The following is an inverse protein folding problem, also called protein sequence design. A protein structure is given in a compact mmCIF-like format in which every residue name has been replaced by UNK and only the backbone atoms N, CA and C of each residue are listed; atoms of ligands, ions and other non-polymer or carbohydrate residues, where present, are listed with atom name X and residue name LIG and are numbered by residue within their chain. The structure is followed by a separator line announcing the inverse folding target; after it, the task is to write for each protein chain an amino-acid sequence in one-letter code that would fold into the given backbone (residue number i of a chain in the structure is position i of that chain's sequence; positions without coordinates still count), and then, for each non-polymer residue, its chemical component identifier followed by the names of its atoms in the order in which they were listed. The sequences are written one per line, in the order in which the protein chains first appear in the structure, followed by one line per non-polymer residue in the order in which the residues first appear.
data_IF_615007187611
#
_entry.id   IF_615007187611
#
_cell.length_a   1.000
_cell.length_b   1.000
_cell.length_c   1.000
_cell.angle_alpha   90.00
_cell.angle_beta   90.00
_cell.angle_gamma   90.00
#
_symmetry.space_group_name_H-M   'P 1'
#
loop_
_entity.id
_entity.type
_entity.pdbx_description
1 polymer ?
#
# COMPACT_ATOMS: atom_id res chain seq x y z
N UNK A 1 -6.04 -22.99 23.72
CA UNK A 1 -5.13 -21.39 23.23
C UNK A 1 -5.25 -20.97 21.42
N UNK A 2 -6.28 -20.13 21.00
CA UNK A 2 -6.31 -19.15 19.99
C UNK A 2 -4.69 -19.41 19.14
N UNK A 3 -4.45 -19.69 17.76
CA UNK A 3 -3.75 -19.29 17.46
C UNK A 3 -3.23 -17.75 17.20
N UNK A 4 -2.65 -17.10 17.57
CA UNK A 4 -2.54 -15.66 17.17
C UNK A 4 -2.32 -16.03 15.73
N UNK A 5 -3.07 -15.01 14.85
CA UNK A 5 -2.95 -14.59 13.75
C UNK A 5 -1.81 -13.65 13.20
N UNK A 6 -1.06 -13.67 12.09
CA UNK A 6 -0.02 -12.86 11.85
C UNK A 6 0.31 -11.61 12.21
N UNK A 7 -1.15 -11.45 11.58
CA UNK A 7 -1.80 -9.80 12.14
C UNK A 7 -1.75 -9.26 13.48
N UNK A 8 -2.40 -10.01 13.91
CA UNK A 8 -2.22 -9.98 15.62
C UNK A 8 -0.66 -9.78 16.16
N UNK A 9 0.35 -10.38 16.10
CA UNK A 9 1.14 -10.57 16.04
C UNK A 9 2.21 -9.66 15.55
N UNK A 10 2.09 -9.44 14.64
CA UNK A 10 3.22 -7.96 13.89
C UNK A 10 2.56 -6.81 14.62
N UNK A 11 1.12 -7.07 14.64
CA UNK A 11 0.65 -5.23 14.89
C UNK A 11 1.16 -5.45 16.96
N UNK A 12 1.33 -6.13 17.42
CA UNK A 12 2.12 -6.01 19.04
C UNK A 12 3.49 -5.78 18.51
N UNK A 13 3.90 -6.58 17.74
CA UNK A 13 5.63 -6.34 17.67
C UNK A 13 5.73 -4.71 17.32
N UNK A 14 5.19 -4.30 16.82
CA UNK A 14 4.92 -2.81 15.70
C UNK A 14 4.94 -1.50 17.04
N UNK A 15 3.96 -1.95 17.73
CA UNK A 15 3.30 -1.13 19.08
C UNK A 15 3.99 -1.38 20.35
N UNK A 16 5.41 -2.52 20.73
CA UNK A 16 5.74 -2.47 21.83
C UNK A 16 7.60 -3.08 21.69
N UNK A 17 7.58 -2.01 20.72
CA UNK A 17 9.10 -1.71 20.79
C UNK A 17 10.11 -2.58 20.19
N UNK A 18 9.51 -4.31 20.00
CA UNK A 18 10.06 -5.80 19.39
C UNK A 18 10.14 -5.46 18.14
N UNK A 19 9.63 -4.31 17.19
CA UNK A 19 10.22 -4.35 15.57
C UNK A 19 11.14 -4.86 15.18
N UNK A 20 12.40 -4.07 15.45
CA UNK A 20 13.32 -4.24 14.77
C UNK A 20 14.17 -5.64 14.90
N UNK A 21 13.88 -6.47 15.52
CA UNK A 21 14.05 -7.66 15.83
C UNK A 21 12.80 -8.90 15.46
N UNK A 22 11.43 -8.24 15.12
CA UNK A 22 10.58 -9.44 15.39
C UNK A 22 10.17 -9.75 13.37
N UNK A 23 10.03 -8.36 13.46
CA UNK A 23 9.43 -8.18 11.83
C UNK A 23 10.61 -8.87 11.06
N UNK A 24 11.87 -8.63 11.07
CA UNK A 24 12.60 -8.97 10.14
C UNK A 24 12.51 -10.33 9.82
N UNK A 25 13.04 -11.19 11.09
CA UNK A 25 12.80 -12.50 11.71
C UNK A 25 11.16 -13.21 11.08
N UNK A 26 10.24 -12.51 10.99
CA UNK A 26 8.74 -13.05 10.69
C UNK A 26 8.92 -13.11 9.31
N UNK A 27 9.39 -11.95 8.71
CA UNK A 27 9.49 -11.65 7.40
C UNK A 27 10.68 -12.72 6.42
N UNK A 28 11.68 -12.58 6.63
CA UNK A 28 12.95 -14.04 6.58
C UNK A 28 11.89 -15.05 6.52
N UNK A 29 11.42 -15.89 7.71
CA UNK A 29 10.52 -17.18 8.03
C UNK A 29 9.45 -17.18 6.83
N UNK A 30 8.96 -16.33 6.68
CA UNK A 30 7.54 -16.06 5.27
C UNK A 30 8.26 -16.26 3.57
N UNK A 31 9.38 -15.37 3.40
CA UNK A 31 9.80 -15.19 2.29
C UNK A 31 10.46 -16.51 2.43
N UNK A 32 11.17 -17.38 2.73
CA UNK A 32 11.72 -18.46 2.87
C UNK A 32 10.82 -19.94 2.13
N UNK A 33 9.82 -19.53 3.17
CA UNK A 33 8.76 -20.56 2.95
C UNK A 33 8.19 -20.28 1.52
N UNK A 34 7.98 -19.06 1.12
CA UNK A 34 7.01 -18.58 -0.12
C UNK A 34 8.22 -19.03 -1.05
N UNK A 35 9.36 -19.05 -1.46
CA UNK A 35 10.66 -18.95 -2.05
C UNK A 35 10.89 -20.36 -2.28
N UNK A 36 10.56 -21.55 -1.52
CA UNK A 36 10.50 -22.90 -1.22
C UNK A 36 9.22 -23.60 -1.82
N UNK A 37 8.18 -22.50 -1.93
CA UNK A 37 6.67 -23.18 -2.61
C UNK A 37 5.88 -23.97 -1.79
N UNK A 38 5.95 -23.23 -0.04
CA UNK A 38 5.34 -24.05 1.04
C UNK A 38 4.50 -23.82 1.45
N UNK A 39 4.22 -22.51 0.43
CA UNK A 39 2.63 -21.58 0.83
C UNK A 39 1.76 -21.66 -0.33
N UNK A 40 0.75 -21.25 -0.37
CA UNK A 40 -0.16 -21.04 -1.51
C UNK A 40 -0.14 -19.69 -1.42
N UNK A 41 0.98 -18.75 -1.07
CA UNK A 41 0.79 -17.02 -1.80
C UNK A 41 1.46 -17.24 -3.27
N UNK A 42 0.79 -16.50 -3.82
CA UNK A 42 1.11 -15.79 -5.03
C UNK A 42 1.14 -14.48 -5.24
N UNK A 43 2.37 -13.60 -5.82
CA UNK A 43 2.77 -12.56 -5.84
C UNK A 43 1.66 -12.09 -7.11
N UNK A 44 1.71 -10.82 -6.34
CA UNK A 44 -0.08 -10.30 -7.64
C UNK A 44 1.01 -8.52 -7.58
N UNK A 45 1.76 -8.44 -9.27
CA UNK A 45 1.85 -7.41 -9.88
C UNK A 45 1.07 -5.94 -9.35
N UNK A 46 1.59 -5.49 -8.45
CA UNK A 46 0.54 -3.74 -8.34
C UNK A 46 0.50 -3.09 -9.38
N UNK A 47 -0.27 -2.02 -9.69
CA UNK A 47 -0.27 -1.33 -10.81
C UNK A 47 1.00 0.00 -10.31
N UNK A 48 1.07 0.02 -8.98
CA UNK A 48 2.09 0.97 -8.78
C UNK A 48 3.44 0.81 -8.11
N UNK A 49 3.87 -0.57 -9.22
CA UNK A 49 5.07 -0.59 -8.88
C UNK A 49 5.98 -1.51 -8.61
N UNK A 50 5.36 -2.43 -7.65
CA UNK A 50 5.44 -3.00 -6.91
C UNK A 50 4.91 -4.73 -7.03
N UNK A 51 5.61 -5.69 -6.43
CA UNK A 51 5.21 -7.01 -6.28
C UNK A 51 4.11 -6.92 -4.62
N UNK A 52 2.84 -7.22 -4.46
CA UNK A 52 2.98 -7.54 -3.57
C UNK A 52 2.44 -8.90 -3.37
N UNK A 53 3.20 -9.52 -2.17
CA UNK A 53 2.74 -10.90 -1.24
C UNK A 53 1.77 -10.97 -0.14
N UNK A 54 0.62 -11.09 -0.39
CA UNK A 54 -0.71 -11.10 0.46
C UNK A 54 -0.61 -12.93 1.40
N UNK A 55 0.20 -12.34 2.64
CA UNK A 55 0.72 -13.67 3.11
C UNK A 55 -0.46 -14.00 4.33
N UNK A 56 -1.52 -13.01 4.42
CA UNK A 56 -2.67 -13.17 5.33
C UNK A 56 -3.80 -12.34 5.20
N UNK A 57 -4.73 -12.86 4.77
CA UNK A 57 -5.95 -12.04 4.81
C UNK A 57 -7.31 -12.67 5.67
N UNK A 58 -7.90 -11.97 6.98
CA UNK A 58 -8.56 -12.37 8.25
C UNK A 58 -9.82 -11.02 8.43
N UNK A 59 -10.90 -11.74 7.55
CA UNK A 59 -11.83 -10.97 7.86
C UNK A 59 -11.71 -9.37 7.24
N UNK A 60 -11.15 -8.26 8.07
CA UNK A 60 -11.34 -7.26 7.84
C UNK A 60 -9.20 -6.33 8.06
N UNK A 61 -8.78 -7.57 8.50
CA UNK A 61 -6.99 -7.57 8.78
C UNK A 61 -6.37 -8.11 7.58
N UNK A 62 -5.45 -7.72 7.33
CA UNK A 62 -4.57 -8.11 6.53
C UNK A 62 -3.05 -8.16 6.43
N UNK A 63 -2.42 -9.03 6.19
CA UNK A 63 -0.71 -9.02 6.16
C UNK A 63 -0.68 -8.73 4.62
N UNK A 64 0.90 -8.14 4.22
CA UNK A 64 1.37 -8.18 2.84
C UNK A 64 2.86 -8.35 2.69
N UNK A 65 3.53 -8.53 2.03
CA UNK A 65 5.14 -8.21 1.87
C UNK A 65 5.26 -7.55 1.03
N UNK A 66 5.35 -5.74 0.45
CA UNK A 66 5.62 -5.25 -0.67
C UNK A 66 7.37 -5.80 -1.09
N UNK A 67 7.81 -5.43 -2.04
CA UNK A 67 8.72 -6.07 -2.73
C UNK A 67 8.78 -5.13 -3.90
N UNK A 68 9.82 -4.25 -3.79
CA UNK A 68 10.25 -3.24 -5.53
C UNK A 68 11.44 -3.25 -5.81
N UNK A 69 11.64 -3.51 -6.90
CA UNK A 69 12.76 -3.64 -7.76
C UNK A 69 13.16 -3.87 -9.02
N UNK A 70 14.32 -3.28 -9.19
CA UNK A 70 14.54 -2.67 -10.99
C UNK A 70 14.44 -3.62 -11.94
N UNK A 71 14.52 -4.85 -11.68
CA UNK A 71 14.03 -6.13 -12.36
C UNK A 71 13.04 -6.31 -12.24
N UNK A 72 11.52 -5.74 -11.85
CA UNK A 72 10.59 -6.25 -11.26
C UNK A 72 9.73 -5.60 -12.26
N UNK A 73 8.97 -6.32 -13.54
CA UNK A 73 8.56 -5.60 -14.51
C UNK A 73 6.92 -4.62 -13.69
N UNK A 74 7.42 -3.47 -14.43
CA UNK A 74 6.69 -2.34 -13.79
C UNK A 74 4.83 -2.31 -14.26
N UNK A 75 3.69 -2.64 -13.83
CA UNK A 75 2.37 -1.96 -14.72
C UNK A 75 2.45 -0.50 -14.64
N UNK A 76 2.04 -0.20 -15.97
CA UNK A 76 1.43 1.28 -16.02
C UNK A 76 -0.04 1.51 -15.46
N UNK A 77 -0.32 2.01 -14.71
CA UNK A 77 -0.76 2.63 -13.34
C UNK A 77 -2.03 3.29 -15.32
N UNK A 78 -3.48 3.19 -15.05
CA UNK A 78 -4.17 3.58 -16.18
C UNK A 78 -4.55 5.10 -15.93
N UNK A 79 -4.53 5.57 -14.42
CA UNK A 79 -4.63 6.59 -13.19
C UNK A 79 -3.19 7.34 -12.91
N UNK A 80 -3.00 7.95 -12.11
CA UNK A 80 -2.19 8.84 -11.30
C UNK A 80 -1.26 7.74 -10.12
N UNK A 81 -0.43 7.85 -9.80
CA UNK A 81 0.21 7.15 -8.59
C UNK A 81 -0.51 7.78 -7.44
N UNK A 82 -1.19 8.76 -7.76
CA UNK A 82 -2.11 9.17 -6.57
C UNK A 82 -3.08 8.36 -6.05
N UNK A 83 -3.17 7.83 -4.90
CA UNK A 83 -4.44 7.18 -4.41
C UNK A 83 -4.65 7.29 -2.98
N UNK A 84 -5.62 6.44 -3.15
CA UNK A 84 -6.28 6.74 -1.16
C UNK A 84 -6.73 5.62 -1.20
N UNK A 85 -6.57 4.37 0.44
CA UNK A 85 -6.93 3.14 0.28
C UNK A 85 -8.35 3.55 1.44
N UNK A 86 -9.10 2.01 1.34
CA UNK A 86 -10.50 2.01 2.26
C UNK A 86 -10.11 1.43 3.48
N UNK A 87 -8.60 1.46 3.69
CA UNK A 87 -8.05 0.94 4.88
C UNK A 87 -7.13 1.76 5.52
N UNK A 88 -6.63 1.47 7.12
CA UNK A 88 -5.60 1.78 7.51
C UNK A 88 -4.79 1.33 7.45
N UNK A 89 -3.70 1.82 6.76
CA UNK A 89 -2.37 1.32 6.68
C UNK A 89 -1.38 1.61 7.87
N UNK A 90 -0.23 0.27 8.54
CA UNK A 90 0.70 0.72 8.99
C UNK A 90 2.02 -0.17 8.38
N UNK A 91 3.24 0.36 8.35
CA UNK A 91 4.31 -0.24 7.32
C UNK A 91 5.61 -0.09 7.89
N UNK A 92 6.10 -1.21 7.68
CA UNK A 92 7.46 -1.54 8.36
C UNK A 92 8.33 -1.76 7.49
N UNK A 93 9.30 -1.17 7.54
CA UNK A 93 10.33 -0.71 5.94
C UNK A 93 11.44 -1.69 6.36
N UNK A 94 11.66 -3.30 5.96
CA UNK A 94 12.44 -4.00 5.98
C UNK A 94 13.90 -3.96 5.13
N UNK A 95 14.05 -3.33 4.29
CA UNK A 95 14.93 -2.80 3.57
C UNK A 95 14.81 -1.46 2.45
N UNK A 96 16.02 -0.73 2.27
CA UNK A 96 15.66 0.03 1.28
C UNK A 96 15.35 1.57 1.31
N UNK A 97 14.86 2.19 0.51
CA UNK A 97 14.06 2.92 1.35
C UNK A 97 12.56 3.67 0.80
N UNK A 98 11.91 4.58 1.44
CA UNK A 98 10.68 4.12 1.23
C UNK A 98 10.39 5.63 1.12
N UNK A 99 9.67 6.79 0.37
CA UNK A 99 9.69 7.64 0.05
C UNK A 99 7.98 8.06 -0.11
N UNK A 100 7.28 8.45 0.97
CA UNK A 100 5.87 9.01 0.85
C UNK A 100 5.63 10.51 0.90
N UNK A 101 4.75 10.69 -0.06
CA UNK A 101 4.07 12.10 -0.11
C UNK A 101 2.46 11.80 0.01
N UNK A 102 2.32 12.81 0.94
CA UNK A 102 1.30 12.53 1.86
C UNK A 102 0.44 13.95 0.62
N UNK A 103 -0.62 14.00 0.35
CA UNK A 103 -1.30 14.61 -0.71
C UNK A 103 -2.47 15.15 -0.41
N UNK A 104 -2.99 16.40 -0.35
CA UNK A 104 -4.05 17.20 0.25
C UNK A 104 -5.17 17.10 -1.29
N UNK A 105 -6.09 17.26 -1.11
CA UNK A 105 -7.14 17.00 -2.23
C UNK A 105 -8.50 17.93 -2.17
N UNK A 106 -8.48 19.23 -2.75
CA UNK A 106 -9.04 19.63 -2.81
C UNK A 106 -10.18 19.58 -3.75
N UNK A 107 -11.87 20.12 -3.59
CA UNK A 107 -12.34 20.09 -4.38
C UNK A 107 -12.38 21.23 -5.55
N UNK A 108 -12.55 21.50 -7.12
CA UNK A 108 -11.86 22.36 -7.50
C UNK A 108 -12.58 22.40 -8.91
N UNK A 109 -14.49 22.47 -9.31
CA UNK A 109 -14.98 21.94 -10.28
C UNK A 109 -14.74 22.82 -11.37
N UNK A 110 -14.09 24.03 -11.20
CA UNK A 110 -14.10 24.71 -12.05
C UNK A 110 -12.42 24.90 -12.62
N UNK A 111 -11.10 24.84 -12.42
CA UNK A 111 -10.52 24.78 -12.73
C UNK A 111 -9.61 23.33 -12.37
N UNK A 112 -10.09 21.89 -11.86
CA UNK A 112 -9.99 21.03 -11.62
C UNK A 112 -8.43 21.00 -12.32
N UNK A 113 -7.45 19.74 -11.57
CA UNK A 113 -6.51 18.92 -12.62
C UNK A 113 -6.84 17.25 -12.87
N UNK A 114 -7.46 17.42 -12.08
CA UNK A 114 -7.76 14.83 -11.87
C UNK A 114 -9.14 15.38 -11.46
N UNK A 115 -9.59 14.27 -11.50
CA UNK A 115 -10.86 13.48 -11.37
C UNK A 115 -10.68 12.30 -10.67
N UNK A 116 -12.10 11.85 -9.47
CA UNK A 116 -11.41 11.23 -8.65
C UNK A 116 -12.39 9.77 -9.33
N UNK A 117 -11.80 8.42 -9.32
CA UNK A 117 -12.24 7.16 -9.10
C UNK A 117 -12.29 6.38 -8.04
N UNK A 118 -13.10 5.80 -8.38
CA UNK A 118 -13.35 4.46 -7.40
C UNK A 118 -12.61 3.54 -7.71
N UNK A 119 -11.75 2.58 -7.21
CA UNK A 119 -11.13 1.45 -7.39
C UNK A 119 -11.83 0.51 -6.97
N UNK A 120 -12.10 -0.43 -7.48
CA UNK A 120 -12.87 -1.99 -7.09
C UNK A 120 -12.17 -3.26 -7.93
N UNK A 121 -11.41 -3.92 -6.76
CA UNK A 121 -10.86 -4.95 -6.81
C UNK A 121 -12.02 -6.23 -6.99
N UNK A 122 -11.68 -6.88 -8.15
CA UNK A 122 -12.53 -8.78 -8.27
C UNK A 122 -11.57 -9.24 -8.60
N UNK A 123 -11.09 -10.46 -7.99
CA UNK A 123 -10.34 -10.94 -8.96
C UNK A 123 -8.93 -10.64 -8.97
N UNK A 124 -8.71 -10.53 -10.08
CA UNK A 124 -7.19 -10.52 -10.82
C UNK A 124 -7.55 -8.83 -11.46
N UNK A 125 -8.58 -8.07 -11.16
CA UNK A 125 -8.99 -7.33 -11.93
C UNK A 125 -9.51 -6.19 -10.89
N UNK A 126 -8.30 -4.65 -11.68
CA UNK A 126 -9.31 -3.66 -10.91
C UNK A 126 -10.08 -2.90 -12.04
N UNK A 127 -11.31 -2.32 -11.56
CA UNK A 127 -12.43 -2.06 -12.23
C UNK A 127 -11.87 0.06 -11.59
N UNK A 128 -11.85 0.77 -12.72
CA UNK A 128 -11.71 2.23 -12.34
C UNK A 128 -13.05 2.47 -12.44
N UNK A 129 -13.77 3.45 -11.46
CA UNK A 129 -15.11 3.86 -11.80
C UNK A 129 -15.38 5.62 -11.67
N UNK A 130 -15.49 6.26 -12.70
CA UNK A 130 -14.97 7.61 -12.58
C UNK A 130 -16.39 8.40 -11.61
N UNK A 131 -15.99 8.79 -10.58
CA UNK A 131 -16.57 10.15 -10.07
C UNK A 131 -16.85 11.46 -10.61
N UNK A 132 -18.32 12.31 -10.48
CA UNK A 132 -18.47 13.36 -10.81
C UNK A 132 -17.47 14.47 -9.91
N UNK A 133 -16.40 14.07 -8.98
CA UNK A 133 -15.32 14.96 -8.01
C UNK A 133 -14.38 15.35 -8.65
N UNK A 134 -14.04 16.39 -9.25
CA UNK A 134 -13.50 17.12 -9.85
C UNK A 134 -12.16 18.01 -8.40
N UNK A 135 -11.26 17.41 -8.37
CA UNK A 135 -10.09 18.23 -7.48
C UNK A 135 -8.96 18.61 -8.14
N UNK A 136 -8.33 19.95 -7.04
CA UNK A 136 -6.83 19.71 -7.38
C UNK A 136 -6.01 19.21 -6.27
N UNK A 137 -4.40 18.98 -6.64
CA UNK A 137 -3.81 18.35 -5.89
C UNK A 137 -2.62 18.90 -4.93
N UNK A 138 -2.38 18.99 -3.86
CA UNK A 138 -0.79 19.36 -3.44
C UNK A 138 -0.31 18.80 -2.18
N UNK A 139 0.82 18.60 -2.75
CA UNK A 139 1.90 17.80 -1.75
C UNK A 139 2.14 18.48 -0.51
N UNK A 140 1.19 17.76 0.92
CA UNK A 140 1.21 18.42 1.81
C UNK A 140 2.82 18.00 3.07
N UNK A 141 3.02 17.18 2.47
CA UNK A 141 4.40 16.59 3.21
C UNK A 141 5.01 15.26 2.61
N UNK A 142 6.00 15.21 2.75
CA UNK A 142 6.93 13.95 2.27
C UNK A 142 8.02 13.49 3.46
N UNK A 143 7.67 12.69 3.64
CA UNK A 143 8.79 11.20 4.24
C UNK A 143 9.33 10.29 3.27
N UNK A 144 10.32 10.33 4.30
CA UNK A 144 11.16 9.14 3.84
C UNK A 144 11.44 8.65 4.86
N UNK A 145 11.63 7.21 4.90
CA UNK A 145 11.16 5.90 5.68
C UNK A 145 12.71 5.02 5.20
N UNK A 146 13.59 4.77 6.37
CA UNK A 146 15.00 3.28 6.41
C UNK A 146 14.67 2.61 6.95
N UNK A 147 15.40 1.19 6.84
CA UNK A 147 15.46 0.25 7.23
C UNK A 147 15.37 0.29 8.89
N UNK A 148 14.14 -0.23 9.40
CA UNK A 148 13.37 -0.59 10.91
C UNK A 148 12.51 0.64 11.50
N UNK A 149 12.58 1.38 10.29
CA UNK A 149 11.28 2.76 10.29
C UNK A 149 10.17 2.37 9.99
N UNK A 150 8.76 3.19 10.94
CA UNK A 150 7.45 2.60 10.20
C UNK A 150 6.63 4.08 10.05
N UNK A 151 5.47 3.47 9.16
CA UNK A 151 4.48 4.53 8.58
C UNK A 151 3.28 4.50 8.81
N UNK A 152 2.08 5.43 8.81
CA UNK A 152 1.07 5.09 8.96
C UNK A 152 0.45 5.92 8.28
N UNK A 153 -0.43 5.28 7.14
CA UNK A 153 -1.39 5.75 6.48
C UNK A 153 -3.06 5.77 6.87
N UNK A 154 -3.88 6.46 7.47
CA UNK A 154 -5.06 6.70 7.63
C UNK A 154 -5.96 6.08 6.54
N UNK A 155 -7.02 5.59 6.17
CA UNK A 155 -8.02 5.22 5.42
C UNK A 155 -8.89 6.90 4.78
N UNK A 156 -8.41 6.86 3.17
CA UNK A 156 -8.93 7.95 2.79
C UNK A 156 -7.47 9.11 2.43
N UNK A 157 -6.74 8.99 3.11
CA UNK A 157 -5.75 9.82 3.07
C UNK A 157 -5.16 9.21 1.68
N UNK A 158 -4.77 10.58 0.38
CA UNK A 158 -4.29 10.36 -0.64
C UNK A 158 -2.70 10.54 -0.23
N UNK A 159 -2.08 9.70 -0.88
CA UNK A 159 -0.71 9.62 -0.91
C UNK A 159 0.03 8.91 -2.15
N UNK A 160 1.38 8.98 -2.72
CA UNK A 160 1.97 8.73 -3.78
C UNK A 160 3.47 7.80 -2.81
N UNK A 161 3.64 6.50 -2.92
CA UNK A 161 5.29 6.08 -2.99
C UNK A 161 5.88 6.09 -3.80
N UNK A 162 7.08 6.30 -3.47
CA UNK A 162 8.35 6.40 -3.90
C UNK A 162 9.49 5.72 -4.11
N UNK A 163 9.71 4.57 -4.70
CA UNK A 163 11.10 3.85 -4.27
C UNK A 163 12.09 3.85 -5.64
N UNK A 164 13.24 4.19 -5.33
CA UNK A 164 14.43 4.61 -6.09
C UNK A 164 14.71 2.47 -5.47
N UNK A 165 15.59 1.76 -6.59
CA UNK A 165 15.91 0.60 -6.73
C UNK A 165 15.41 -0.29 -5.89
N UNK A 166 16.12 -1.41 -4.64
CA UNK A 166 15.04 -2.01 -4.31
C UNK A 166 15.07 -1.67 -2.87
N UNK A 167 13.37 -2.21 -2.00
CA UNK A 167 13.26 -2.03 -0.91
C UNK A 167 12.31 -3.00 -0.88
N UNK A 168 12.25 -3.29 0.51
CA UNK A 168 10.22 -4.19 0.86
C UNK A 168 9.88 -3.63 2.33
N UNK A 169 8.67 -3.78 2.32
CA UNK A 169 7.94 -3.50 3.29
C UNK A 169 7.03 -4.61 4.06
N UNK A 170 6.98 -4.39 5.18
CA UNK A 170 5.88 -5.54 5.76
C UNK A 170 4.28 -4.73 6.28
N UNK A 171 3.25 -4.78 5.15
CA UNK A 171 2.53 -3.94 5.32
C UNK A 171 1.07 -4.63 6.44
N UNK A 172 0.26 -4.09 7.33
CA UNK A 172 -0.50 -4.07 7.91
C UNK A 172 -1.95 -3.50 7.49
N UNK A 173 -2.82 -3.99 7.21
CA UNK A 173 -4.30 -3.41 6.77
C UNK A 173 -5.56 -3.82 7.40
N UNK A 174 -5.96 -2.66 7.86
CA UNK A 174 -7.39 -2.97 8.62
C UNK A 174 -8.11 -2.13 7.71
N UNK A 175 -9.53 -2.76 7.04
CA UNK A 175 -9.94 -1.88 6.32
C UNK A 175 -11.13 -1.10 7.43
N UNK A 176 -11.98 -0.17 7.05
CA UNK A 176 -12.73 0.94 7.40
C UNK A 176 -13.96 0.34 6.56
N UNK A 177 -14.91 -0.09 7.16
CA UNK A 177 -16.67 0.26 6.89
C UNK A 177 -16.96 1.24 6.28
N UNK A 178 -17.14 1.52 4.95
CA UNK A 178 -17.94 2.31 4.17
C UNK A 178 -16.91 3.11 3.57
N UNK A 179 -15.78 2.62 3.39
CA UNK A 179 -14.59 3.82 2.71
C UNK A 179 -14.39 2.81 1.29
N UNK A 180 -13.86 3.41 0.40
CA UNK A 180 -13.59 3.09 -0.74
C UNK A 180 -12.11 3.37 -1.30
N UNK A 181 -11.40 2.48 -2.22
CA UNK A 181 -10.46 2.99 -2.36
C UNK A 181 -10.44 3.63 -3.79
N UNK A 182 -9.50 4.67 -3.74
CA UNK A 182 -9.36 6.10 -4.38
C UNK A 182 -8.37 6.00 -5.44
N UNK A 183 -7.99 6.90 -6.69
CA UNK A 183 -7.02 7.47 -7.29
C UNK A 183 -7.25 8.33 -8.26
N UNK A 184 -6.76 9.54 -8.43
CA UNK A 184 -6.70 10.39 -9.32
C UNK A 184 -6.16 10.41 -10.58
N UNK A 185 -7.19 10.58 -11.45
CA UNK A 185 -6.95 10.65 -13.02
C UNK A 185 -6.92 11.72 -13.82
N UNK A 186 -5.84 11.93 -14.57
CA UNK A 186 -5.42 13.68 -14.65
C UNK A 186 -6.65 13.97 -16.02
N UNK A 187 -6.83 14.71 -15.82
CA UNK A 187 -8.00 15.40 -16.49
C UNK A 187 -6.80 15.96 -18.02
N UNK A 188 -6.87 15.40 -19.17
CA UNK A 188 -6.32 15.74 -20.80
C UNK A 188 -7.08 17.41 -20.90
N UNK A 189 -6.67 18.19 -20.50
CA UNK A 189 -6.94 19.95 -20.89
C UNK A 189 -6.15 19.46 -22.27
N UNK A 190 -8.10 19.47 -23.47
CA UNK A 190 -7.66 19.59 -24.88
C UNK A 190 -6.81 20.82 -25.43
#
# INVERSE_FOLDING_TARGET
MIAMTAYGSLRRAMGGGGARRDIPRWASGVLGEIAHNRTGVVGVRHPLGFVCLPVERTGEAGVCVHVWGDNLARASPTTSTMHAHSWDLVSYVLYGRVRNKIIDVTDAPDNAAYRVFEVRSSGDIDELRETPRLVRSEIRATELKTPGEMYSLPAGVFHTTVVHGDAATVALGNSRRGMMDLSLGEINRK
#
